data_IF_393682946718
#
_entry.id   IF_393682946718
#
_cell.length_a   1.000
_cell.length_b   1.000
_cell.length_c   1.000
_cell.angle_alpha   90.00
_cell.angle_beta   90.00
_cell.angle_gamma   90.00
#
_symmetry.space_group_name_H-M   'P 1'
#
loop_
_entity.id
_entity.type
_entity.pdbx_description
1 polymer ?
#
# COMPACT_ATOMS: atom_id res chain seq x y z
N UNK A 1 1.81 8.98 -12.30
CA UNK A 1 3.13 9.80 -12.79
C UNK A 1 3.65 9.07 -13.73
N UNK A 2 4.60 8.93 -14.91
CA UNK A 2 5.23 8.29 -15.71
C UNK A 2 6.60 8.44 -16.01
N UNK A 3 7.06 8.52 -15.02
CA UNK A 3 8.93 8.66 -14.74
C UNK A 3 9.86 8.07 -15.98
N UNK A 4 10.59 8.67 -16.35
CA UNK A 4 11.68 8.19 -17.37
C UNK A 4 12.19 7.23 -16.69
N UNK A 5 12.22 6.82 -15.96
CA UNK A 5 13.21 5.82 -15.17
C UNK A 5 12.52 4.64 -14.38
N UNK A 6 10.73 4.68 -14.24
CA UNK A 6 10.20 3.92 -13.68
C UNK A 6 10.28 2.38 -14.50
N UNK A 7 10.84 1.31 -13.13
CA UNK A 7 11.49 -0.09 -13.43
C UNK A 7 9.73 -0.95 -14.41
N UNK A 8 8.67 -0.55 -13.49
CA UNK A 8 7.32 -0.84 -13.72
C UNK A 8 6.89 -0.85 -15.27
N UNK A 9 7.54 -0.16 -15.95
CA UNK A 9 7.26 0.11 -17.55
C UNK A 9 5.77 0.34 -17.32
N UNK A 10 4.81 0.57 -16.77
CA UNK A 10 3.40 -0.02 -16.87
C UNK A 10 2.56 0.43 -18.44
N UNK A 11 1.81 -0.31 -19.02
CA UNK A 11 0.92 -0.16 -20.13
C UNK A 11 -0.19 0.80 -19.34
N UNK A 12 0.09 2.20 -19.99
CA UNK A 12 -0.72 3.37 -19.66
C UNK A 12 -2.10 2.98 -20.29
N UNK A 13 -2.74 1.71 -19.95
CA UNK A 13 -4.18 2.16 -20.09
C UNK A 13 -4.95 3.21 -19.69
N UNK A 14 -6.01 3.37 -20.29
CA UNK A 14 -6.65 4.35 -19.76
C UNK A 14 -8.25 4.28 -19.57
N UNK A 15 -8.30 2.78 -19.18
CA UNK A 15 -9.28 1.85 -18.45
C UNK A 15 -9.68 2.72 -17.24
N UNK A 16 -10.99 2.28 -16.59
CA UNK A 16 -11.53 2.88 -15.88
C UNK A 16 -10.53 2.36 -14.38
N UNK A 17 -9.97 3.41 -13.20
CA UNK A 17 -9.07 3.01 -12.47
C UNK A 17 -9.33 2.62 -11.56
N UNK A 18 -10.92 2.42 -11.36
CA UNK A 18 -11.20 1.72 -10.19
C UNK A 18 -11.17 -0.18 -10.11
N UNK A 19 -10.72 -0.01 -11.40
CA UNK A 19 -10.91 -2.07 -11.62
C UNK A 19 -9.79 -2.70 -11.38
N UNK A 20 -8.70 -2.72 -10.69
CA UNK A 20 -7.40 -3.68 -10.37
C UNK A 20 -6.62 -3.01 -9.27
N UNK A 21 -7.41 -2.66 -8.33
CA UNK A 21 -7.09 -2.86 -6.89
C UNK A 21 -6.78 -3.76 -6.38
N UNK A 22 -6.31 -4.23 -5.38
CA UNK A 22 -6.30 -5.33 -4.51
C UNK A 22 -7.36 -5.12 -3.46
N UNK A 23 -8.45 -5.91 -3.37
CA UNK A 23 -9.49 -6.26 -2.52
C UNK A 23 -8.85 -6.03 -1.34
N UNK A 24 -9.34 -5.41 -0.14
CA UNK A 24 -8.97 -5.21 0.64
C UNK A 24 -8.98 -6.41 2.13
N UNK A 25 -9.89 -7.62 1.55
CA UNK A 25 -10.32 -8.43 2.13
C UNK A 25 -9.18 -9.55 2.07
N UNK A 26 -8.58 -9.36 0.58
CA UNK A 26 -7.59 -10.39 0.05
C UNK A 26 -6.14 -10.38 0.78
N UNK A 27 -5.98 -8.75 0.71
CA UNK A 27 -4.95 -8.09 1.82
C UNK A 27 -5.08 -8.85 3.15
N UNK A 28 -5.99 -8.46 3.81
CA UNK A 28 -6.38 -9.28 5.20
C UNK A 28 -5.56 -10.95 4.85
N UNK A 29 -6.26 -11.43 3.97
CA UNK A 29 -6.31 -12.81 3.59
C UNK A 29 -4.44 -13.29 3.58
N UNK A 30 -3.93 -12.14 2.88
CA UNK A 30 -2.36 -12.66 2.64
C UNK A 30 -1.66 -12.25 3.76
N UNK A 31 -1.71 -11.14 4.96
CA UNK A 31 -1.09 -11.42 6.15
C UNK A 31 -1.49 -11.77 7.10
N UNK A 32 -2.54 -12.76 6.84
CA UNK A 32 -2.96 -13.53 7.93
C UNK A 32 -1.89 -15.04 8.07
N UNK A 33 -2.28 -15.54 6.43
CA UNK A 33 -1.07 -16.64 5.64
C UNK A 33 0.36 -16.40 5.49
N UNK A 34 0.34 -15.15 5.62
CA UNK A 34 1.85 -14.73 5.78
C UNK A 34 2.46 -14.50 7.09
N UNK A 35 1.60 -14.34 8.22
CA UNK A 35 2.22 -14.61 9.55
C UNK A 35 2.32 -15.64 10.15
N UNK A 36 1.92 -16.68 9.49
CA UNK A 36 2.00 -18.33 10.05
C UNK A 36 3.73 -18.38 9.78
N UNK A 37 4.52 -18.41 8.55
CA UNK A 37 5.54 -18.64 8.23
C UNK A 37 6.84 -17.47 8.79
N UNK A 38 6.33 -16.38 9.61
CA UNK A 38 6.88 -15.41 10.07
C UNK A 38 6.85 -13.70 9.53
N UNK A 39 6.13 -13.12 8.72
CA UNK A 39 6.07 -12.22 8.18
C UNK A 39 6.37 -10.73 9.62
N UNK A 40 7.41 -10.22 9.37
CA UNK A 40 7.36 -9.36 10.59
C UNK A 40 7.82 -8.07 9.68
N UNK A 41 7.23 -7.33 8.59
CA UNK A 41 6.79 -6.31 8.12
C UNK A 41 6.47 -6.63 6.60
N UNK A 42 5.86 -5.23 5.97
CA UNK A 42 4.85 -4.92 5.28
C UNK A 42 5.61 -3.72 3.95
N UNK A 43 5.82 -4.13 3.04
CA UNK A 43 6.53 -2.80 2.31
C UNK A 43 5.32 -2.37 1.12
N UNK A 44 4.75 -1.35 1.35
CA UNK A 44 3.62 -0.62 0.41
C UNK A 44 4.42 0.01 -1.16
N UNK A 45 4.33 -0.64 -1.82
CA UNK A 45 4.68 0.35 -3.39
C UNK A 45 3.60 0.03 -4.34
N UNK A 46 4.44 -0.01 -5.53
CA UNK A 46 3.02 -0.03 -6.58
C UNK A 46 3.78 0.83 -7.88
N UNK A 47 2.54 1.69 -8.55
CA UNK A 47 2.82 2.89 -8.92
C UNK A 47 2.77 4.06 -8.17
N UNK A 48 1.71 4.48 -6.99
CA UNK A 48 1.42 5.12 -5.97
C UNK A 48 0.44 4.75 -4.91
N UNK A 49 1.28 4.45 -3.45
CA UNK A 49 0.29 3.87 -2.82
C UNK A 49 -0.78 4.50 -2.39
N UNK A 50 -0.52 5.90 -2.46
CA UNK A 50 -1.53 6.73 -1.71
C UNK A 50 -2.98 7.00 -2.11
N UNK A 51 -2.67 6.49 -3.72
CA UNK A 51 -4.07 6.09 -4.67
C UNK A 51 -4.99 5.49 -4.55
N UNK A 52 -4.72 4.41 -3.54
CA UNK A 52 -5.40 3.13 -3.13
C UNK A 52 -6.66 3.44 -2.52
N UNK A 53 -8.04 3.19 -2.67
CA UNK A 53 -9.45 3.34 -2.23
C UNK A 53 -9.23 2.82 -0.98
N UNK A 54 -8.78 1.91 -0.26
CA UNK A 54 -8.56 1.60 0.83
C UNK A 54 -7.24 1.47 1.57
N UNK A 55 -6.23 2.60 1.14
CA UNK A 55 -5.10 2.77 2.21
C UNK A 55 -5.54 3.20 3.41
N UNK A 56 -6.48 3.98 3.68
CA UNK A 56 -6.23 4.21 5.04
C UNK A 56 -6.50 2.78 6.14
N UNK A 57 -7.60 1.96 5.74
CA UNK A 57 -7.90 0.62 6.01
C UNK A 57 -6.71 -0.62 6.06
N UNK A 58 -5.96 -0.41 5.29
CA UNK A 58 -5.22 -1.17 4.91
C UNK A 58 -3.77 -1.09 6.07
N UNK A 59 -3.10 0.57 6.20
CA UNK A 59 -2.36 1.05 7.40
C UNK A 59 -3.10 0.87 8.39
N UNK A 60 -3.77 0.82 9.20
CA UNK A 60 -4.85 0.49 10.29
C UNK A 60 -4.33 -0.81 10.30
N UNK A 61 -4.53 -2.17 9.27
CA UNK A 61 -4.89 -3.62 9.61
C UNK A 61 -3.03 -3.72 9.92
N UNK A 62 -2.18 -2.95 9.05
CA UNK A 62 -1.05 -3.22 9.62
C UNK A 62 -0.64 -2.64 10.85
N UNK A 63 -0.61 -1.76 10.60
CA UNK A 63 -0.31 -1.39 12.57
C UNK A 63 -1.13 -2.37 13.55
N UNK A 64 -2.49 -2.58 13.33
CA UNK A 64 -2.88 -3.31 14.56
C UNK A 64 -2.70 -4.96 14.16
N UNK A 65 -1.75 -5.32 13.15
CA UNK A 65 -1.23 -6.71 13.33
C UNK A 65 0.40 -6.56 13.89
N UNK A 66 0.82 -5.40 14.24
CA UNK A 66 1.76 -5.20 14.65
C UNK A 66 3.26 -5.16 13.63
N UNK A 67 3.08 -5.09 12.58
CA UNK A 67 4.24 -5.73 11.55
C UNK A 67 4.47 -3.76 11.00
N UNK A 68 6.09 -4.08 10.75
CA UNK A 68 7.18 -3.18 10.42
C UNK A 68 6.43 -2.71 9.07
N UNK A 69 6.64 -1.33 8.88
CA UNK A 69 5.99 -0.33 7.60
C UNK A 69 6.83 -0.24 6.51
N UNK A 70 6.52 0.08 5.83
CA UNK A 70 7.73 0.44 4.87
C UNK A 70 7.14 0.90 3.77
N UNK A 71 7.06 2.45 3.37
CA UNK A 71 6.30 3.04 1.80
C UNK A 71 7.43 3.57 1.21
N UNK A 72 6.93 3.33 0.03
CA UNK A 72 7.68 3.99 -1.56
C UNK A 72 7.02 4.45 -1.84
N UNK A 73 6.81 5.36 -1.98
CA UNK A 73 6.23 7.01 -2.56
C UNK A 73 6.43 7.87 -3.26
N UNK A 74 6.07 8.57 -4.81
CA UNK A 74 6.26 10.08 -5.08
C UNK A 74 6.04 10.84 -4.26
N UNK A 75 5.61 10.89 -3.16
CA UNK A 75 4.79 12.01 -2.57
C UNK A 75 3.93 12.98 -3.27
N UNK A 76 3.05 12.89 -3.95
CA UNK A 76 2.28 13.79 -4.13
C UNK A 76 0.84 13.53 -3.92
N UNK A 77 1.13 12.21 -3.18
CA UNK A 77 -0.76 12.06 -3.26
C UNK A 77 -0.60 11.99 -1.53
N UNK A 78 0.46 11.88 -0.58
CA UNK A 78 0.40 11.86 0.69
C UNK A 78 -0.20 13.05 1.51
N UNK A 79 -1.01 13.17 2.96
CA UNK A 79 -1.77 14.13 3.38
C UNK A 79 -1.04 14.02 5.26
N UNK A 80 -1.63 15.13 5.84
CA UNK A 80 -1.15 14.91 7.24
C UNK A 80 -1.77 14.29 7.98
N UNK A 81 -3.05 13.30 7.24
CA UNK A 81 -4.00 12.00 7.97
C UNK A 81 -2.93 10.93 8.13
N UNK A 82 -2.42 10.60 6.58
CA UNK A 82 -1.63 9.34 5.88
C UNK A 82 -0.26 9.34 7.09
N UNK A 83 0.68 10.60 7.36
CA UNK A 83 1.97 10.61 8.22
C UNK A 83 1.40 10.54 9.40
N UNK A 84 -0.08 10.92 10.00
CA UNK A 84 -0.06 10.30 11.27
C UNK A 84 -0.68 8.92 11.83
N UNK A 85 -1.26 8.54 10.30
CA UNK A 85 -1.11 6.99 10.86
C UNK A 85 -0.02 6.04 10.91
N UNK A 86 0.67 6.48 9.57
CA UNK A 86 2.44 5.92 9.33
C UNK A 86 2.83 6.01 10.49
N UNK A 87 2.95 6.89 11.44
CA UNK A 87 3.86 7.41 12.69
C UNK A 87 3.48 6.50 13.97
N UNK A 88 1.99 5.99 13.67
CA UNK A 88 1.73 5.32 14.72
C UNK A 88 1.59 3.77 14.45
N UNK A 89 2.71 3.44 13.25
CA UNK A 89 2.78 2.11 13.25
C UNK A 89 4.20 1.64 14.23
N UNK A 90 4.16 0.31 14.46
CA UNK A 90 5.43 -0.01 15.44
C UNK A 90 6.83 0.23 14.21
#
# INVERSE_FOLDING_TARGET
MACRHCWIAPTFEHSDRSQKALPFDLFKKIITEAKEPGLSGVKLTGGEPFIHPDIIPVLRYIRDQRLKLTIESNGTAITPHHADLIRSCP
#
